data_IF_574129367473
#
_entry.id   IF_574129367473
#
_cell.length_a   1.000
_cell.length_b   1.000
_cell.length_c   1.000
_cell.angle_alpha   90.00
_cell.angle_beta   90.00
_cell.angle_gamma   90.00
#
_symmetry.space_group_name_H-M   'P 1'
#
loop_
_entity.id
_entity.type
_entity.pdbx_description
1 polymer ?
#
# COMPACT_ATOMS: atom_id res chain seq x y z
N UNK A 1 -14.71 7.91 -7.15
CA UNK A 1 -14.83 6.93 -5.93
C UNK A 1 -16.24 7.66 -5.17
N UNK A 2 -16.55 6.96 -4.50
CA UNK A 2 -17.71 6.80 -3.22
C UNK A 2 -16.71 6.40 -1.84
N UNK A 3 -16.45 7.34 -1.01
CA UNK A 3 -15.91 7.20 -0.03
C UNK A 3 -16.66 6.08 0.61
N UNK A 4 -16.19 4.96 0.95
CA UNK A 4 -16.80 3.93 2.02
C UNK A 4 -16.16 3.79 3.32
N UNK A 5 -16.23 4.11 4.39
CA UNK A 5 -14.96 3.54 5.30
C UNK A 5 -15.18 2.65 5.99
N UNK A 6 -15.76 1.62 5.69
CA UNK A 6 -15.48 0.05 5.72
C UNK A 6 -14.78 -0.79 5.22
N UNK A 7 -14.03 -0.28 4.04
CA UNK A 7 -13.47 -0.88 3.41
C UNK A 7 -11.86 -0.82 3.35
N UNK A 8 -11.71 1.12 4.77
CA UNK A 8 -10.87 1.13 5.05
C UNK A 8 -10.00 0.03 6.16
N UNK A 9 -10.99 0.24 7.20
CA UNK A 9 -10.82 -0.14 8.82
C UNK A 9 -9.82 -1.62 8.89
N UNK A 10 -9.19 -1.29 9.87
CA UNK A 10 -8.89 -3.01 10.76
C UNK A 10 -7.02 -2.57 10.64
N UNK A 11 -6.36 -3.34 10.39
CA UNK A 11 -5.20 -3.82 10.51
C UNK A 11 -4.68 -3.79 9.04
N UNK A 12 -3.74 -3.49 8.40
CA UNK A 12 -2.93 -3.52 7.07
C UNK A 12 -1.17 -3.39 7.36
N UNK A 13 -1.05 -4.54 6.44
CA UNK A 13 1.06 -4.70 6.58
C UNK A 13 1.45 -4.18 5.06
N UNK A 14 2.65 -3.65 5.70
CA UNK A 14 3.24 -3.13 4.41
C UNK A 14 4.27 -4.29 3.76
N UNK A 15 3.57 -4.18 2.51
CA UNK A 15 4.18 -5.55 1.14
C UNK A 15 5.84 -5.13 1.16
N UNK A 16 6.50 -4.38 1.59
CA UNK A 16 7.64 -4.49 2.17
C UNK A 16 8.32 -5.30 2.76
N UNK A 17 7.32 -6.30 3.57
CA UNK A 17 7.39 -7.57 4.46
C UNK A 17 7.53 -8.94 2.84
N UNK A 18 6.82 -9.08 2.29
CA UNK A 18 6.68 -9.97 1.29
C UNK A 18 8.09 -9.92 0.92
N UNK A 19 9.14 -8.63 0.53
CA UNK A 19 9.88 -8.80 0.04
C UNK A 19 11.09 -9.40 0.71
N UNK A 20 11.10 -9.36 2.19
CA UNK A 20 11.80 -9.54 2.80
C UNK A 20 12.28 -11.11 3.24
N UNK A 21 10.67 -11.43 3.03
CA UNK A 21 10.27 -13.01 3.44
C UNK A 21 11.47 -13.79 3.61
N UNK A 22 10.99 -14.80 4.56
CA UNK A 22 12.29 -15.80 4.06
C UNK A 22 11.45 -17.51 4.35
N UNK A 23 9.69 -16.55 4.59
CA UNK A 23 9.18 -18.13 4.10
C UNK A 23 9.14 -18.72 2.88
N UNK A 24 9.32 -19.72 2.73
CA UNK A 24 9.66 -21.17 1.32
C UNK A 24 8.70 -20.77 0.23
N UNK A 25 7.60 -20.35 0.77
CA UNK A 25 6.49 -20.39 -0.54
C UNK A 25 6.21 -18.96 -1.05
N UNK A 26 6.74 -17.68 -0.37
CA UNK A 26 7.30 -16.77 -0.37
C UNK A 26 8.16 -16.38 -1.72
N UNK A 27 9.26 -17.03 -1.13
CA UNK A 27 10.08 -17.43 -1.92
C UNK A 27 10.25 -18.08 -3.25
N UNK A 28 9.15 -18.71 -3.19
CA UNK A 28 8.70 -19.61 -4.58
C UNK A 28 7.95 -18.33 -5.38
N UNK A 29 6.88 -17.69 -4.65
CA UNK A 29 6.13 -16.87 -5.56
C UNK A 29 6.88 -15.58 -6.11
N UNK A 30 7.89 -15.27 -5.40
CA UNK A 30 9.01 -14.30 -5.78
C UNK A 30 10.15 -14.83 -7.20
N UNK A 31 10.05 -16.19 -7.27
CA UNK A 31 10.87 -16.76 -7.96
C UNK A 31 10.18 -16.69 -9.70
N UNK A 32 9.55 -17.16 -9.17
CA UNK A 32 8.22 -17.57 -10.59
C UNK A 32 8.02 -16.06 -11.15
N UNK A 33 7.94 -14.88 -10.17
CA UNK A 33 7.42 -13.58 -10.62
C UNK A 33 8.90 -13.12 -11.30
N UNK A 34 9.81 -13.40 -10.54
CA UNK A 34 11.61 -13.20 -11.79
C UNK A 34 11.76 -14.04 -12.75
N UNK A 35 11.02 -14.86 -13.05
CA UNK A 35 10.66 -15.79 -14.31
C UNK A 35 10.32 -15.41 -15.23
N UNK A 36 9.17 -14.52 -14.77
CA UNK A 36 8.03 -13.71 -16.47
C UNK A 36 8.59 -12.15 -16.10
N UNK A 37 9.17 -11.88 -14.82
CA UNK A 37 9.48 -10.38 -15.01
C UNK A 37 10.45 -9.67 -16.70
N UNK A 38 11.08 -10.15 -17.00
CA UNK A 38 11.92 -10.00 -18.19
C UNK A 38 11.13 -9.85 -19.52
N UNK A 39 9.86 -10.35 -19.67
CA UNK A 39 8.63 -10.25 -20.34
C UNK A 39 7.85 -8.70 -20.39
N UNK A 40 8.34 -8.25 -19.30
CA UNK A 40 7.30 -6.88 -18.83
C UNK A 40 7.84 -5.84 -18.69
N UNK A 41 8.44 -4.71 -19.42
CA UNK A 41 9.18 -3.74 -19.77
C UNK A 41 9.27 -2.92 -18.30
N UNK A 42 8.60 -2.66 -17.58
CA UNK A 42 8.77 -2.38 -15.95
C UNK A 42 9.55 -2.82 -15.22
N UNK A 43 9.32 -4.22 -15.29
CA UNK A 43 10.68 -5.01 -14.60
C UNK A 43 11.88 -5.19 -14.98
N UNK A 44 12.56 -4.89 -16.03
CA UNK A 44 13.88 -4.78 -17.21
C UNK A 44 14.60 -5.11 -16.17
N UNK A 45 14.61 -4.66 -15.52
CA UNK A 45 15.74 -4.68 -14.15
C UNK A 45 15.33 -6.30 -13.03
N UNK A 46 14.42 -7.02 -12.99
CA UNK A 46 13.64 -7.96 -12.16
C UNK A 46 12.51 -7.35 -11.10
N UNK A 47 11.77 -8.12 -10.85
CA UNK A 47 10.87 -7.93 -10.01
C UNK A 47 11.08 -7.34 -8.61
N UNK A 48 11.72 -7.78 -7.91
CA UNK A 48 12.04 -8.00 -6.78
C UNK A 48 12.58 -6.26 -6.75
N UNK A 49 13.87 -6.28 -7.51
CA UNK A 49 14.26 -5.02 -7.89
C UNK A 49 13.32 -3.33 -7.96
N UNK A 50 12.47 -3.60 -8.66
CA UNK A 50 11.42 -2.95 -9.11
C UNK A 50 10.69 -2.62 -7.58
N UNK A 51 10.36 -3.54 -7.21
CA UNK A 51 9.50 -3.42 -5.99
C UNK A 51 9.65 -3.09 -4.89
N UNK A 52 11.16 -3.53 -4.78
CA UNK A 52 11.97 -2.43 -3.65
C UNK A 52 12.48 -0.94 -3.90
N UNK A 53 12.02 -0.67 -5.09
CA UNK A 53 12.29 1.07 -5.49
C UNK A 53 10.97 1.86 -4.87
N UNK A 54 10.12 0.80 -5.85
CA UNK A 54 8.46 1.05 -6.00
C UNK A 54 7.25 1.37 -4.25
N UNK A 55 7.88 0.76 -3.58
CA UNK A 55 7.50 0.57 -2.24
C UNK A 55 8.13 0.91 -1.56
N UNK A 56 9.00 1.43 -1.10
CA UNK A 56 10.01 1.38 -0.47
C UNK A 56 9.10 2.80 0.50
N UNK A 57 8.84 2.22 1.56
CA UNK A 57 8.41 3.49 2.67
C UNK A 57 8.90 4.09 3.63
N UNK A 58 10.76 3.91 3.76
CA UNK A 58 11.71 4.40 4.53
C UNK A 58 11.75 5.59 3.77
N UNK A 59 10.65 6.80 4.17
CA UNK A 59 11.13 7.85 3.68
C UNK A 59 10.89 9.12 4.63
N UNK A 60 11.67 10.07 4.29
CA UNK A 60 11.49 11.15 4.25
C UNK A 60 11.35 12.06 5.69
N UNK A 61 12.61 11.75 7.01
CA UNK A 61 11.96 12.46 8.11
C UNK A 61 11.41 11.32 8.75
N UNK A 62 11.66 10.05 8.42
CA UNK A 62 11.03 9.06 9.13
C UNK A 62 12.20 8.03 9.35
N UNK A 63 13.25 7.95 10.55
CA UNK A 63 13.60 6.85 11.10
C UNK A 63 13.70 5.83 10.73
N UNK A 64 12.53 4.92 10.54
CA UNK A 64 12.16 3.07 10.89
C UNK A 64 11.53 3.51 9.59
N UNK A 65 11.78 2.51 9.54
CA UNK A 65 10.62 1.40 8.38
C UNK A 65 9.45 1.52 8.37
N UNK A 66 8.09 1.51 7.74
CA UNK A 66 6.68 1.87 7.97
C UNK A 66 6.37 -0.23 8.41
N UNK A 67 6.27 -0.26 8.94
CA UNK A 67 5.24 -1.91 9.38
C UNK A 67 3.84 -1.78 8.90
N UNK A 68 3.38 -0.98 8.57
CA UNK A 68 1.70 -0.89 8.47
C UNK A 68 1.00 0.38 9.37
N UNK A 69 -0.24 -0.26 9.30
CA UNK A 69 -1.04 0.93 9.93
C UNK A 69 -2.28 0.34 10.41
N UNK A 70 -2.81 0.22 11.62
CA UNK A 70 -4.18 0.26 12.05
C UNK A 70 -5.28 1.66 12.13
N UNK A 71 -6.29 0.98 11.31
CA UNK A 71 -6.91 2.20 10.67
C UNK A 71 -8.85 2.01 11.86
N UNK A 72 -9.33 2.94 12.72
CA UNK A 72 -10.49 2.95 13.29
C UNK A 72 -10.44 4.01 12.66
N UNK A 73 -12.78 3.57 13.12
CA UNK A 73 -13.15 4.81 12.62
C UNK A 73 -13.42 6.18 13.62
N UNK A 74 -13.47 7.34 12.80
CA UNK A 74 -14.06 8.14 13.66
C UNK A 74 -14.56 9.10 13.42
N UNK A 75 -16.11 8.79 13.46
CA UNK A 75 -16.74 9.44 13.01
C UNK A 75 -17.70 8.71 11.89
N UNK A 76 -18.57 9.26 11.24
CA UNK A 76 -19.04 8.62 10.21
C UNK A 76 -18.20 8.84 8.61
N UNK A 77 -17.40 9.83 8.63
CA UNK A 77 -16.51 9.59 7.30
C UNK A 77 -14.89 10.43 7.89
N UNK A 78 -14.62 10.10 8.56
CA UNK A 78 -13.41 10.39 9.15
C UNK A 78 -12.21 9.08 9.71
N UNK A 79 -11.28 9.02 9.34
CA UNK A 79 -10.52 8.10 9.36
C UNK A 79 -9.45 7.58 10.89
N UNK A 80 -9.47 7.19 11.77
CA UNK A 80 -8.34 7.14 12.88
C UNK A 80 -7.21 6.09 12.65
N UNK A 81 -5.78 6.88 12.05
CA UNK A 81 -4.99 5.82 11.19
C UNK A 81 -3.74 6.32 12.83
N UNK A 82 -3.33 4.96 13.13
CA UNK A 82 -2.07 4.89 13.82
C UNK A 82 -1.13 4.06 12.65
N UNK A 83 0.07 4.88 12.30
CA UNK A 83 0.99 4.25 11.99
C UNK A 83 1.84 3.83 12.33
N UNK A 84 2.72 1.99 11.82
CA UNK A 84 3.20 1.20 12.94
C UNK A 84 4.75 1.26 12.18
N UNK A 85 5.71 1.37 13.28
CA UNK A 85 7.01 0.52 12.37
C UNK A 85 6.77 -0.98 12.19
N UNK A 86 8.03 -1.31 11.51
CA UNK A 86 8.57 -2.73 11.43
C UNK A 86 8.26 -3.60 12.21
N UNK A 87 8.30 -2.91 13.72
CA UNK A 87 8.30 -4.11 15.31
C UNK A 87 7.39 -3.64 15.44
N UNK A 88 6.57 -2.79 14.76
CA UNK A 88 5.18 -2.87 15.12
C UNK A 88 4.76 -1.76 16.45
N UNK A 89 6.01 -0.82 16.66
CA UNK A 89 6.25 0.14 17.67
C UNK A 89 4.89 1.06 16.78
N UNK A 90 4.36 2.23 17.29
CA UNK A 90 3.82 3.13 16.52
C UNK A 90 4.28 4.20 16.77
N UNK A 91 4.19 5.33 15.20
CA UNK A 91 5.06 6.26 14.80
C UNK A 91 4.62 7.35 14.92
N UNK A 92 2.84 7.44 15.15
CA UNK A 92 1.96 8.26 15.10
C UNK A 92 0.43 7.74 15.12
N UNK A 93 -0.25 8.77 15.24
CA UNK A 93 -1.84 8.69 15.27
C UNK A 93 -2.05 10.02 15.16
N UNK A 94 -3.07 9.84 13.92
CA UNK A 94 -4.30 11.01 13.74
C UNK A 94 -5.20 10.90 13.50
N UNK A 95 -6.19 11.62 13.35
CA UNK A 95 -7.83 11.98 12.51
C UNK A 95 -7.20 12.14 11.25
N UNK A 96 -7.97 11.51 10.23
CA UNK A 96 -7.81 11.94 9.01
C UNK A 96 -9.25 12.28 8.35
N UNK A 97 -10.05 13.59 7.69
CA UNK A 97 -10.73 13.54 7.13
C UNK A 97 -10.49 13.46 5.23
N UNK A 98 -11.48 13.41 4.05
CA UNK A 98 -10.74 13.45 3.17
C UNK A 98 -11.10 14.33 2.60
N UNK A 99 -10.26 15.16 1.87
CA UNK A 99 -9.90 16.41 1.34
C UNK A 99 -10.24 16.44 0.41
N UNK A 100 -9.83 15.38 -1.15
CA UNK A 100 -10.44 15.46 -2.22
C UNK A 100 -10.16 13.96 -2.57
N UNK A 101 -11.38 13.92 -3.73
CA UNK A 101 -10.74 12.40 -4.80
C UNK A 101 -10.30 13.59 -5.88
N UNK A 102 -9.24 12.79 -6.28
CA UNK A 102 -8.01 12.67 -7.50
C UNK A 102 -9.05 12.03 -8.70
N UNK A 103 -9.55 12.66 -10.03
CA UNK A 103 -9.64 11.63 -10.72
C UNK A 103 -8.48 10.82 -11.62
N UNK A 104 -7.21 11.26 -11.45
CA UNK A 104 -6.11 10.79 -11.90
C UNK A 104 -5.06 11.11 -11.05
N UNK A 105 -4.83 9.70 -10.28
CA UNK A 105 -3.75 10.17 -9.04
C UNK A 105 -2.48 8.56 -9.49
N UNK A 106 -2.47 7.79 -8.72
CA UNK A 106 -1.58 6.58 -8.71
C UNK A 106 -2.23 6.02 -9.71
N UNK A 107 -1.32 5.15 -10.90
CA UNK A 107 -1.66 4.63 -12.25
C UNK A 107 -2.45 5.19 -12.77
N UNK A 108 -3.25 6.10 -13.25
CA UNK A 108 -4.28 7.03 -13.47
C UNK A 108 -5.40 7.11 -13.28
N UNK A 109 -5.77 6.42 -12.25
CA UNK A 109 -7.22 5.83 -11.22
C UNK A 109 -7.16 6.67 -10.39
N UNK A 110 -8.14 7.07 -9.88
CA UNK A 110 -8.90 7.89 -8.94
C UNK A 110 -8.30 7.84 -7.38
N UNK A 111 -7.72 8.25 -6.63
CA UNK A 111 -7.44 8.40 -5.50
C UNK A 111 -7.94 9.57 -4.44
N UNK A 112 -8.23 9.23 -2.72
CA UNK A 112 -8.05 9.86 -2.22
C UNK A 112 -6.75 10.26 -1.51
N UNK A 113 -7.72 11.71 -1.67
CA UNK A 113 -6.21 12.91 -0.52
C UNK A 113 -7.00 13.27 0.73
N UNK A 114 -6.49 12.08 1.90
CA UNK A 114 -6.88 12.56 3.09
C UNK A 114 -5.56 13.38 3.85
N UNK A 115 -6.05 14.60 4.49
CA UNK A 115 -5.36 15.29 5.23
C UNK A 115 -5.62 15.02 6.83
N UNK A 116 -4.85 15.17 7.57
CA UNK A 116 -4.55 14.79 9.56
C UNK A 116 -4.96 16.13 10.18
N UNK A 117 -5.50 15.87 10.80
CA UNK A 117 -6.28 17.10 11.54
C UNK A 117 -5.32 16.97 12.85
N UNK A 118 -5.11 18.39 13.54
CA UNK A 118 -4.86 18.52 14.80
C UNK A 118 -3.02 18.20 15.21
N UNK A 119 -1.83 18.41 13.80
CA UNK A 119 -0.79 17.39 13.97
C UNK A 119 0.08 18.74 13.42
N UNK A 120 1.50 18.57 13.69
CA UNK A 120 2.76 19.20 13.06
C UNK A 120 2.38 19.46 12.25
N UNK A 121 2.61 21.26 11.19
CA UNK A 121 3.04 21.09 9.77
C UNK A 121 4.18 20.13 9.35
N UNK A 122 4.96 19.66 10.06
CA UNK A 122 6.31 19.16 9.53
C UNK A 122 6.15 17.33 9.86
N UNK A 123 4.73 17.33 10.63
CA UNK A 123 4.60 15.72 10.90
C UNK A 123 4.58 14.56 9.19
N UNK A 124 5.55 13.64 9.15
CA UNK A 124 5.67 12.81 7.81
C UNK A 124 4.51 12.23 6.96
N UNK A 125 3.15 12.33 8.30
CA UNK A 125 2.35 11.64 7.36
C UNK A 125 0.76 12.12 7.26
N UNK A 126 0.96 13.74 7.86
CA UNK A 126 -0.15 14.76 7.48
C UNK A 126 -0.88 14.52 6.37
N UNK A 127 -0.45 14.28 4.80
CA UNK A 127 -1.03 13.64 3.94
C UNK A 127 -0.81 12.48 3.56
N UNK A 128 -1.95 11.73 3.14
CA UNK A 128 -2.37 10.65 2.47
C UNK A 128 -2.99 10.58 1.35
N UNK A 129 -2.51 10.23 0.64
CA UNK A 129 -2.54 9.64 -0.85
C UNK A 129 -2.98 8.35 -1.13
N UNK A 130 -4.40 7.73 -1.15
CA UNK A 130 -4.42 6.32 -1.42
C UNK A 130 -5.58 5.90 -2.60
N UNK A 131 -5.28 4.96 -3.31
CA UNK A 131 -6.16 4.39 -4.07
C UNK A 131 -7.22 3.87 -3.13
N UNK A 132 -8.18 3.37 -3.36
CA UNK A 132 -9.35 2.74 -3.05
C UNK A 132 -8.86 1.46 -2.95
N UNK A 133 -8.98 0.82 -1.97
CA UNK A 133 -8.49 -0.65 -1.27
C UNK A 133 -9.08 -2.15 -2.36
N UNK A 134 -8.30 -2.75 -2.90
CA UNK A 134 -8.94 -3.48 -4.17
C UNK A 134 -8.43 -5.23 -3.83
N UNK A 135 -9.36 -6.16 -3.96
CA UNK A 135 -10.79 -5.86 -4.13
C UNK A 135 -11.31 -5.12 -2.27
N UNK A 136 -12.08 -4.33 -2.49
CA UNK A 136 -12.66 -4.27 -1.07
C UNK A 136 -12.51 -4.83 0.10
N UNK A 137 -12.04 -4.53 0.90
CA UNK A 137 -12.24 -5.38 2.02
C UNK A 137 -13.45 -6.13 2.43
N UNK A 138 -14.55 -5.64 2.17
CA UNK A 138 -15.86 -6.11 2.22
C UNK A 138 -16.52 -7.15 1.54
N UNK A 139 -16.22 -6.79 0.25
CA UNK A 139 -16.35 -7.87 -0.97
C UNK A 139 -15.10 -8.98 -0.67
N UNK A 140 -14.60 -9.40 0.15
CA UNK A 140 -13.35 -10.04 0.03
C UNK A 140 -14.03 -11.46 -0.16
N UNK A 141 -13.83 -12.26 -1.19
CA UNK A 141 -14.29 -13.77 -1.02
C UNK A 141 -13.27 -14.59 -0.92
N UNK A 142 -13.85 -15.73 -0.01
CA UNK A 142 -12.53 -17.10 0.35
C UNK A 142 -12.24 -17.52 -1.42
N UNK A 143 -10.48 -17.27 -1.20
CA UNK A 143 -10.09 -17.32 -2.70
C UNK A 143 -9.41 -16.61 -3.16
N UNK A 144 -10.70 -15.05 -3.06
CA UNK A 144 -9.93 -14.40 -3.98
C UNK A 144 -8.96 -13.49 -3.81
N UNK A 145 -8.24 -12.84 -4.30
CA UNK A 145 -7.25 -11.58 -4.01
C UNK A 145 -6.98 -10.82 -3.12
N UNK A 146 -6.20 -10.96 -1.86
CA UNK A 146 -6.15 -9.99 -0.87
C UNK A 146 -6.76 -8.81 -1.14
N UNK A 147 -7.35 -7.86 -0.39
CA UNK A 147 -7.39 -6.40 -0.27
C UNK A 147 -6.25 -5.72 -0.11
N UNK A 148 -5.58 -4.88 -1.01
CA UNK A 148 -4.74 -4.19 -1.25
C UNK A 148 -4.46 -2.89 -1.77
N UNK A 149 -3.90 -1.54 -1.29
CA UNK A 149 -4.19 -0.44 -1.85
C UNK A 149 -2.74 0.14 -1.82
N UNK A 150 -2.41 0.90 -2.78
CA UNK A 150 -1.27 1.76 -3.12
C UNK A 150 -1.85 2.86 -2.67
N UNK A 151 -0.40 3.52 -2.23
CA UNK A 151 -0.73 4.89 -0.85
C UNK A 151 0.60 5.87 -1.27
N UNK A 152 1.02 6.73 -0.68
CA UNK A 152 2.04 8.24 -0.89
C UNK A 152 1.58 9.24 0.30
N UNK A 153 2.60 9.23 0.95
CA UNK A 153 2.51 10.16 2.22
C UNK A 153 3.78 11.24 2.39
N UNK A 154 2.90 12.44 2.76
CA UNK A 154 3.65 13.39 3.31
C UNK A 154 3.64 14.31 4.20
N UNK A 155 4.53 14.97 4.62
CA UNK A 155 4.43 16.29 5.51
C UNK A 155 3.03 17.78 5.02
N UNK A 156 3.13 17.47 3.71
CA UNK A 156 2.20 18.82 3.05
C UNK A 156 1.90 17.95 1.60
N UNK A 157 0.76 18.70 0.49
CA UNK A 157 0.44 18.20 -0.47
C UNK A 157 1.42 18.75 -1.73
N UNK A 158 2.46 19.70 -1.61
CA UNK A 158 3.44 20.44 -1.90
C UNK A 158 4.84 19.38 -1.99
N UNK A 159 4.84 18.17 -1.49
CA UNK A 159 5.65 17.31 -1.29
C UNK A 159 4.96 16.32 -2.40
N UNK A 160 3.70 15.93 -2.48
CA UNK A 160 3.35 14.84 -3.33
C UNK A 160 3.02 15.75 -4.90
N UNK A 161 2.55 16.81 -5.05
CA UNK A 161 2.09 17.36 -6.18
C UNK A 161 3.32 18.39 -6.53
N UNK A 162 3.55 18.73 -7.97
CA UNK A 162 3.72 19.84 -8.58
C UNK A 162 2.72 20.53 -8.50
N UNK A 163 3.36 22.08 -7.88
CA UNK A 163 2.35 23.15 -7.92
C UNK A 163 1.83 23.40 -9.01
N UNK A 164 2.43 23.49 -10.07
CA UNK A 164 2.30 24.23 -11.29
C UNK A 164 1.22 23.15 -12.32
N UNK A 165 1.39 22.35 -12.38
CA UNK A 165 0.59 21.18 -12.81
C UNK A 165 -0.03 19.99 -12.26
N UNK A 166 -0.38 20.22 -11.15
CA UNK A 166 -0.71 18.96 -9.65
C UNK A 166 -0.96 17.70 -10.31
N UNK A 167 0.65 17.29 -11.03
CA UNK A 167 0.56 15.92 -11.41
C UNK A 167 1.56 15.17 -10.71
N UNK A 168 2.02 14.41 -10.17
CA UNK A 168 2.50 13.60 -8.76
C UNK A 168 3.72 13.74 -9.06
N UNK A 169 4.88 14.22 -7.90
CA UNK A 169 6.30 14.24 -8.55
C UNK A 169 6.82 13.18 -8.30
N UNK A 170 6.09 12.06 -7.53
CA UNK A 170 7.21 10.67 -7.91
C UNK A 170 6.06 9.68 -8.57
N UNK A 171 5.58 9.26 -9.98
CA UNK A 171 4.68 8.62 -10.41
C UNK A 171 5.10 7.02 -10.25
N UNK A 172 6.42 6.73 -9.68
CA UNK A 172 6.94 5.56 -9.71
C UNK A 172 6.72 4.92 -8.20
N UNK A 173 6.44 6.10 -7.38
CA UNK A 173 6.28 5.48 -5.87
C UNK A 173 4.90 4.66 -5.52
N UNK A 174 4.91 3.36 -4.82
CA UNK A 174 3.96 2.75 -5.16
C UNK A 174 4.00 2.26 -3.79
N UNK A 175 3.97 2.64 -2.47
CA UNK A 175 3.98 1.66 -1.47
C UNK A 175 2.54 1.65 -1.48
N UNK A 176 2.80 0.10 -0.60
CA UNK A 176 1.34 -1.00 -0.92
C UNK A 176 1.00 -1.77 0.82
N UNK A 177 -0.11 -1.18 0.92
CA UNK A 177 -0.81 -1.47 1.97
C UNK A 177 -1.52 -3.17 1.56
N UNK A 178 -1.19 -4.19 2.44
CA UNK A 178 -2.16 -5.25 2.34
C UNK A 178 -2.85 -5.88 3.52
N UNK A 179 -4.60 -6.13 3.12
CA UNK A 179 -5.13 -6.72 4.42
C UNK A 179 -3.84 -7.44 5.48
N UNK A 180 -4.04 -7.54 6.92
CA UNK A 180 -3.67 -8.14 7.39
C UNK A 180 -3.97 -9.75 8.03
N UNK A 181 -5.14 -9.93 7.38
CA UNK A 181 -6.06 -11.02 8.26
C UNK A 181 -5.54 -12.06 7.00
N UNK A 182 -4.79 -12.05 5.27
CA UNK A 182 -4.91 -12.76 4.43
C UNK A 182 -3.44 -13.68 5.38
N UNK A 183 -4.13 -14.68 4.65
CA UNK A 183 -3.30 -16.42 4.67
C UNK A 183 -2.42 -16.30 3.96
N UNK A 184 -0.92 -17.19 4.27
CA UNK A 184 0.09 -16.89 3.30
C UNK A 184 -0.13 -17.59 2.11
N UNK A 185 -1.38 -17.90 1.71
CA UNK A 185 -1.69 -18.41 -0.03
C UNK A 185 -2.03 -16.86 -0.46
N UNK A 186 -2.83 -16.54 0.12
CA UNK A 186 -3.27 -14.82 -0.53
C UNK A 186 -2.11 -14.38 -0.60
N UNK A 187 -1.55 -14.09 0.42
CA UNK A 187 -0.10 -13.54 0.50
C UNK A 187 1.24 -13.66 -0.59
N UNK A 188 0.87 -14.75 -1.12
CA UNK A 188 1.69 -15.22 -2.36
C UNK A 188 0.87 -14.85 -3.63
N UNK A 189 -0.56 -15.28 -3.00
CA UNK A 189 -1.00 -14.97 -4.95
C UNK A 189 -1.07 -13.28 -5.15
N UNK A 190 -1.45 -11.95 -4.29
CA UNK A 190 -0.51 -11.02 -4.36
C UNK A 190 0.70 -10.39 -5.20
N UNK A 191 1.84 -11.20 -5.05
CA UNK A 191 2.84 -11.34 -5.60
C UNK A 191 2.93 -12.19 -7.12
N UNK A 192 1.98 -13.40 -7.28
CA UNK A 192 1.60 -13.87 -8.35
C UNK A 192 0.96 -12.87 -9.75
N UNK A 193 -0.04 -12.27 -9.20
CA UNK A 193 -1.64 -11.18 -9.42
C UNK A 193 -0.27 -10.29 -9.91
N UNK A 194 0.14 -9.54 -9.24
CA UNK A 194 1.17 -7.66 -9.84
C UNK A 194 2.28 -8.59 -10.91
N UNK A 195 2.56 -9.86 -11.65
CA UNK A 195 3.02 -10.05 -12.49
C UNK A 195 2.59 -11.08 -13.23
N UNK A 196 1.03 -10.67 -13.24
CA UNK A 196 0.74 -11.71 -13.97
C UNK A 196 0.67 -13.22 -14.46
N UNK A 197 1.19 -13.40 -13.36
CA UNK A 197 1.12 -15.48 -13.15
C UNK A 197 -0.14 -15.94 -12.62
N UNK A 198 -0.47 -16.97 -12.97
CA UNK A 198 -1.65 -17.99 -12.46
C UNK A 198 -1.63 -17.73 -10.83
N UNK A 199 -2.90 -17.73 -10.53
CA UNK A 199 -2.56 -17.71 -8.88
C UNK A 199 -2.91 -19.50 -8.27
N UNK A 200 -2.04 -19.32 -7.26
CA UNK A 200 -1.89 -20.65 -6.74
C UNK A 200 -3.44 -20.74 -6.02
N UNK A 201 -3.84 -22.12 -6.19
CA UNK A 201 -5.28 -22.71 -5.43
C UNK A 201 -5.03 -23.15 -3.87
N UNK A 202 -3.42 -23.40 -3.91
CA UNK A 202 -3.13 -24.11 -2.47
C UNK A 202 -1.43 -23.87 -2.63
N UNK A 203 -1.33 -24.27 -1.35
CA UNK A 203 0.22 -23.15 -1.31
C UNK A 203 1.46 -24.67 -1.58
N UNK A 204 2.71 -24.48 -2.95
CA UNK A 204 2.88 -25.63 -3.45
C UNK A 204 3.35 -26.80 -2.75
N UNK A 205 3.65 -28.05 -2.54
CA UNK A 205 4.65 -28.81 -1.51
C UNK A 205 5.74 -28.12 -1.24
N UNK A 206 6.69 -28.94 -0.20
CA UNK A 206 7.97 -28.53 -0.15
C UNK A 206 8.86 -28.75 -0.85
#
# INVERSE_FOLDING_TARGET
>A
MEFHQTDWLGRWNNFESYLTSTDPHMQAAWRDAEGVAAALPMFKNGAKAFWQMACVTTSIGNPRTLGGWEITPAGSDKLCIEWLADDGVPLGRAIYHLDRVLERGLEGKENALFMAEDVATDWPFRCLLAMEPMPHRTARQSGGLLSHLHFQYASGPEHLFDPETNTLRSPIWYATMCDAAGTLLEQCNIVRALHRLPLWAELPEK
#
